data_IF_860694995220
#
_entry.id   IF_860694995220
#
_cell.length_a   1.000
_cell.length_b   1.000
_cell.length_c   1.000
_cell.angle_alpha   90.00
_cell.angle_beta   90.00
_cell.angle_gamma   90.00
#
_symmetry.space_group_name_H-M   'P 1'
#
loop_
_entity.id
_entity.type
_entity.pdbx_description
1 polymer ?
#
# COMPACT_ATOMS: atom_id res chain seq x y z
N UNK A 1 -18.87 -9.96 -6.58
CA UNK A 1 -17.11 -9.30 -6.89
C UNK A 1 -16.76 -8.14 -6.29
N UNK A 2 -15.79 -7.97 -5.48
CA UNK A 2 -15.99 -6.30 -4.52
C UNK A 2 -16.00 -5.15 -5.62
N UNK A 3 -15.49 -4.91 -7.18
CA UNK A 3 -16.05 -3.98 -8.13
C UNK A 3 -17.99 -3.71 -7.84
N UNK A 4 -18.29 -4.61 -8.22
CA UNK A 4 -19.68 -4.85 -8.34
C UNK A 4 -20.26 -3.88 -7.01
N UNK A 5 -19.88 -4.44 -5.87
CA UNK A 5 -20.60 -3.86 -4.72
C UNK A 5 -20.19 -2.81 -4.95
N UNK A 6 -19.10 -2.05 -4.92
CA UNK A 6 -19.09 -0.70 -5.05
C UNK A 6 -19.62 -0.05 -5.49
N UNK A 7 -19.85 -0.27 -7.00
CA UNK A 7 -20.93 0.53 -7.76
C UNK A 7 -22.27 0.38 -7.59
N UNK A 8 -22.71 -0.99 -6.79
CA UNK A 8 -24.33 -0.80 -6.36
C UNK A 8 -24.12 -0.24 -4.66
N UNK A 9 -22.87 0.11 -4.41
CA UNK A 9 -22.57 0.66 -2.80
C UNK A 9 -23.06 2.51 -3.46
N UNK A 10 -22.32 2.87 -4.33
CA UNK A 10 -22.62 4.37 -4.82
C UNK A 10 -23.61 4.56 -5.95
N UNK A 11 -24.89 3.85 -5.42
CA UNK A 11 -25.87 3.88 -5.97
C UNK A 11 -27.55 4.13 -5.10
N UNK A 12 -26.88 3.78 -3.45
CA UNK A 12 -27.51 3.65 -2.55
C UNK A 12 -27.65 5.44 -2.22
N UNK A 13 -28.73 5.05 -1.53
CA UNK A 13 -29.06 6.40 -0.47
C UNK A 13 -28.21 6.42 0.43
N UNK A 14 -28.40 7.31 1.19
CA UNK A 14 -27.04 7.46 2.99
C UNK A 14 -27.96 6.47 3.53
N UNK A 15 -29.35 6.64 4.11
CA UNK A 15 -29.83 5.63 4.64
C UNK A 15 -29.70 4.17 4.43
N UNK A 16 -29.69 4.31 3.24
CA UNK A 16 -29.73 2.24 3.13
C UNK A 16 -27.43 2.20 2.82
N UNK A 17 -27.03 2.76 2.99
CA UNK A 17 -25.66 2.89 2.86
C UNK A 17 -25.36 2.51 4.61
N UNK A 18 -26.02 3.87 5.46
CA UNK A 18 -25.88 2.91 7.22
C UNK A 18 -26.50 2.37 6.95
N UNK A 19 -27.33 1.16 6.79
CA UNK A 19 -27.64 -0.21 7.03
C UNK A 19 -26.23 -1.10 6.55
N UNK A 20 -25.57 -0.80 5.31
CA UNK A 20 -24.72 -1.15 4.94
C UNK A 20 -23.22 -1.41 5.41
N UNK A 21 -23.26 -0.05 6.35
CA UNK A 21 -21.82 0.40 7.65
C UNK A 21 -22.18 -1.02 8.95
N UNK A 22 -23.63 -1.17 8.97
CA UNK A 22 -23.83 -1.87 10.04
C UNK A 22 -24.03 -3.69 9.95
N UNK A 23 -23.83 -3.54 8.63
CA UNK A 23 -23.95 -5.07 8.19
C UNK A 23 -22.33 -5.59 7.68
N UNK A 24 -21.95 -4.69 7.29
CA UNK A 24 -20.35 -5.15 6.95
C UNK A 24 -19.73 -4.65 7.90
N UNK A 25 -18.46 -5.48 8.06
CA UNK A 25 -17.35 -5.07 8.88
C UNK A 25 -16.34 -4.18 8.62
N UNK A 26 -15.59 -3.51 9.51
CA UNK A 26 -14.78 -1.98 8.46
C UNK A 26 -13.87 -2.66 7.44
N UNK A 27 -13.53 -3.82 8.12
CA UNK A 27 -12.08 -4.40 6.84
C UNK A 27 -12.77 -4.74 5.31
N UNK A 28 -14.24 -5.10 5.21
CA UNK A 28 -15.16 -5.09 4.09
C UNK A 28 -16.01 -3.83 3.23
N UNK A 29 -15.86 -2.86 4.37
CA UNK A 29 -15.87 -1.27 4.18
C UNK A 29 -14.93 -0.64 3.53
N UNK A 30 -13.66 -0.95 3.86
CA UNK A 30 -12.28 -0.86 3.33
C UNK A 30 -12.07 -0.96 2.36
N UNK A 31 -12.12 -2.66 1.96
CA UNK A 31 -12.22 -3.47 0.68
C UNK A 31 -13.18 -2.78 -0.48
N UNK A 32 -14.25 -2.16 0.07
CA UNK A 32 -15.65 -1.68 -0.75
C UNK A 32 -14.54 -0.22 -1.00
N UNK A 33 -13.63 0.80 -0.05
CA UNK A 33 -13.62 1.66 -0.57
C UNK A 33 -12.69 2.07 -1.22
N UNK A 34 -11.62 0.96 -1.72
CA UNK A 34 -10.33 0.67 -2.63
C UNK A 34 -11.18 0.85 -4.04
N UNK A 35 -12.40 0.50 -4.41
CA UNK A 35 -13.14 0.72 -5.30
C UNK A 35 -13.57 1.91 -5.70
N UNK A 36 -13.80 3.05 -5.19
CA UNK A 36 -14.26 3.86 -5.04
C UNK A 36 -13.06 5.33 -5.59
N UNK A 37 -13.15 5.95 -6.39
CA UNK A 37 -12.35 7.32 -6.41
C UNK A 37 -12.34 8.09 -5.76
N UNK A 38 -13.80 8.42 -5.19
CA UNK A 38 -13.63 9.21 -4.02
C UNK A 38 -14.39 9.14 -2.32
N UNK A 39 -13.69 7.86 -1.88
CA UNK A 39 -14.37 7.64 -0.65
C UNK A 39 -14.33 8.44 0.22
N UNK A 40 -14.06 9.70 0.57
CA UNK A 40 -14.00 10.64 1.69
C UNK A 40 -15.33 10.70 2.04
N UNK A 41 -15.72 11.43 1.44
CA UNK A 41 -17.40 11.41 1.42
C UNK A 41 -18.21 10.79 1.73
N UNK A 42 -18.10 9.06 2.09
CA UNK A 42 -18.90 8.19 2.17
C UNK A 42 -18.18 7.81 3.59
N UNK A 43 -16.63 8.11 3.50
CA UNK A 43 -16.26 7.92 4.76
C UNK A 43 -16.69 8.91 6.28
N UNK A 44 -16.94 9.92 5.80
CA UNK A 44 -17.59 11.60 6.27
C UNK A 44 -18.97 11.31 7.46
N UNK A 45 -19.35 9.88 6.54
CA UNK A 45 -20.48 9.55 7.13
C UNK A 45 -20.95 8.40 8.51
N UNK A 46 -19.60 8.05 8.74
CA UNK A 46 -19.11 7.30 9.62
C UNK A 46 -18.73 8.00 10.92
N UNK A 47 -19.26 7.36 12.31
CA UNK A 47 -18.61 8.26 13.18
C UNK A 47 -16.96 8.20 13.42
N UNK A 48 -16.33 8.91 13.92
CA UNK A 48 -14.78 9.06 13.66
C UNK A 48 -14.01 7.57 14.01
N UNK A 49 -14.65 7.50 15.66
CA UNK A 49 -14.16 6.19 15.58
C UNK A 49 -14.29 4.52 14.61
N UNK A 50 -15.33 4.49 14.12
CA UNK A 50 -16.00 3.76 13.01
C UNK A 50 -14.70 4.03 11.69
N UNK A 51 -14.92 5.23 11.15
CA UNK A 51 -13.72 5.97 10.35
C UNK A 51 -12.38 5.54 10.37
N UNK A 52 -11.77 5.66 11.85
CA UNK A 52 -10.54 5.16 11.91
C UNK A 52 -10.05 3.79 11.67
N UNK A 53 -11.00 2.72 12.80
CA UNK A 53 -10.74 1.27 11.88
C UNK A 53 -11.31 1.06 10.28
N UNK A 54 -12.04 1.88 9.82
CA UNK A 54 -12.10 1.66 8.22
C UNK A 54 -10.83 1.73 7.53
N UNK A 55 -10.14 2.94 8.04
CA UNK A 55 -8.64 3.25 7.18
C UNK A 55 -7.62 2.46 7.93
N UNK A 56 -7.73 2.16 9.23
CA UNK A 56 -6.69 1.03 9.17
C UNK A 56 -6.69 -0.28 8.71
N UNK A 57 -7.67 -0.45 7.60
CA UNK A 57 -7.47 -1.88 6.97
C UNK A 57 -7.58 -1.64 5.68
N UNK A 58 -7.29 -0.21 5.19
CA UNK A 58 -6.93 0.16 4.05
C UNK A 58 -5.52 0.17 3.44
N UNK A 59 -4.97 -0.07 2.30
CA UNK A 59 -3.63 0.59 2.41
C UNK A 59 -3.35 1.81 2.86
N UNK A 60 -2.12 2.15 3.11
CA UNK A 60 -1.67 3.29 3.56
C UNK A 60 -1.64 4.53 2.71
N UNK A 61 -1.22 4.67 1.50
CA UNK A 61 -1.45 5.94 0.95
C UNK A 61 -3.11 6.01 0.33
N UNK A 62 -3.72 4.79 0.25
CA UNK A 62 -5.33 4.99 -0.35
C UNK A 62 -5.78 5.83 0.93
N UNK A 63 -5.37 5.63 2.17
CA UNK A 63 -5.96 5.97 3.66
C UNK A 63 -5.22 7.66 3.67
N UNK A 64 -3.80 7.93 3.34
CA UNK A 64 -3.78 9.01 3.27
C UNK A 64 -4.42 9.83 1.98
N UNK A 65 -4.53 9.74 1.02
CA UNK A 65 -5.10 10.07 -0.15
C UNK A 65 -6.26 10.78 0.97
N UNK A 66 -7.43 9.64 1.70
CA UNK A 66 -8.13 10.14 1.56
C UNK A 66 -8.40 10.99 3.07
N UNK A 67 -7.68 10.60 3.81
CA UNK A 67 -6.79 11.81 4.66
C UNK A 67 -6.91 13.37 4.50
N UNK A 68 -6.31 13.79 3.17
CA UNK A 68 -5.85 14.94 2.79
C UNK A 68 -7.06 15.43 2.20
N UNK A 69 -7.86 14.87 1.87
CA UNK A 69 -9.15 15.58 1.27
C UNK A 69 -9.84 15.97 2.97
N UNK A 70 -9.12 16.15 3.78
CA UNK A 70 -10.12 16.25 5.14
C UNK A 70 -9.42 17.59 5.50
N UNK A 71 -10.35 18.41 6.35
CA UNK A 71 -9.73 19.40 7.34
C UNK A 71 -8.90 18.94 8.68
N UNK A 72 -7.91 19.67 8.90
CA UNK A 72 -6.86 19.27 9.61
C UNK A 72 -7.11 18.84 10.48
N UNK A 73 -8.02 19.46 11.26
CA UNK A 73 -8.86 19.15 12.93
C UNK A 73 -9.60 17.47 12.62
N UNK A 74 -10.24 17.14 11.20
CA UNK A 74 -10.48 16.04 11.43
C UNK A 74 -10.00 14.79 11.04
N UNK A 75 -8.91 15.19 10.25
CA UNK A 75 -7.40 14.56 9.71
C UNK A 75 -6.67 14.06 11.37
N UNK A 76 -6.34 14.97 12.26
CA UNK A 76 -5.79 14.61 13.52
C UNK A 76 -6.50 13.78 14.48
N UNK A 77 -7.45 14.33 14.43
CA UNK A 77 -8.57 12.89 15.14
C UNK A 77 -8.82 11.79 14.84
N UNK A 78 -8.64 11.47 13.34
CA UNK A 78 -8.71 10.12 12.85
C UNK A 78 -7.72 9.49 13.17
N UNK A 79 -6.22 10.25 12.77
CA UNK A 79 -4.95 9.56 13.10
C UNK A 79 -4.84 9.24 14.18
N UNK A 80 -5.40 10.01 15.47
CA UNK A 80 -4.72 9.96 16.91
C UNK A 80 -5.99 8.57 17.09
N UNK A 81 -6.83 8.05 16.33
CA UNK A 81 -8.00 6.83 16.70
C UNK A 81 -7.53 5.65 15.60
N UNK A 82 -6.50 5.70 15.03
CA UNK A 82 -5.78 4.54 14.40
C UNK A 82 -5.13 3.57 15.43
N UNK A 83 -5.03 2.15 15.27
CA UNK A 83 -4.04 0.86 15.99
C UNK A 83 -2.35 1.40 15.52
N UNK A 84 -2.04 1.06 16.38
CA UNK A 84 -0.77 1.17 16.61
C UNK A 84 0.11 0.73 15.56
N UNK A 85 -0.24 0.20 14.19
CA UNK A 85 0.10 -0.77 12.94
C UNK A 85 -0.04 0.16 12.22
N UNK A 86 -1.30 0.44 12.07
CA UNK A 86 -1.68 0.84 10.68
C UNK A 86 -1.23 2.89 10.79
N UNK A 87 -1.48 3.03 12.18
CA UNK A 87 -1.39 4.04 12.46
C UNK A 87 -0.02 4.92 12.46
N UNK A 88 1.35 3.81 12.36
CA UNK A 88 2.42 3.87 11.85
C UNK A 88 2.86 4.56 10.58
N UNK A 89 2.53 3.68 9.91
CA UNK A 89 2.57 3.76 8.22
C UNK A 89 2.08 4.99 7.81
N UNK A 90 0.84 5.04 7.90
CA UNK A 90 0.09 6.61 7.54
C UNK A 90 0.34 7.61 8.23
N UNK A 91 1.13 7.90 9.76
CA UNK A 91 2.34 8.92 9.88
C UNK A 91 3.10 8.93 9.53
N UNK A 92 3.72 8.69 8.67
CA UNK A 92 5.32 7.68 8.00
C UNK A 92 4.81 8.72 7.15
N UNK A 93 3.93 8.18 6.12
CA UNK A 93 3.83 9.07 4.94
C UNK A 93 3.28 10.61 5.06
N UNK A 94 2.13 10.62 6.27
CA UNK A 94 1.71 12.55 6.22
C UNK A 94 2.78 13.15 7.03
N UNK A 95 4.49 12.51 7.14
CA UNK A 95 5.06 13.42 7.73
C UNK A 95 5.99 13.91 6.50
N UNK A 96 5.29 13.44 5.33
CA UNK A 96 6.75 14.17 3.84
C UNK A 96 5.69 15.48 3.41
N UNK A 97 6.39 16.10 2.50
CA UNK A 97 5.90 17.27 2.10
C UNK A 97 5.12 16.67 0.97
N UNK A 98 4.55 17.08 0.25
CA UNK A 98 3.79 17.17 -0.75
C UNK A 98 4.15 16.52 -2.03
N UNK A 99 5.56 17.53 -2.17
CA UNK A 99 6.29 17.75 -3.26
C UNK A 99 7.43 16.29 -3.11
N UNK A 100 7.60 16.28 -1.72
CA UNK A 100 8.95 14.83 -1.91
C UNK A 100 8.41 13.53 -2.24
N UNK A 101 8.67 12.61 -2.97
CA UNK A 101 9.08 10.86 -2.99
C UNK A 101 7.80 10.62 -2.34
N UNK A 102 8.45 10.39 -0.50
CA UNK A 102 7.98 9.71 0.33
C UNK A 102 6.43 10.22 0.67
N UNK A 103 5.93 11.00 0.46
CA UNK A 103 4.31 11.55 0.10
C UNK A 103 3.57 10.53 -0.73
N UNK A 104 4.22 10.02 -1.72
CA UNK A 104 3.84 9.08 -2.98
C UNK A 104 4.07 7.31 -2.62
N UNK A 105 4.79 7.24 -1.50
CA UNK A 105 5.18 5.90 -1.56
C UNK A 105 3.70 5.12 -0.87
N UNK A 106 3.74 3.89 -0.94
CA UNK A 106 3.36 2.89 -0.44
C UNK A 106 3.67 1.91 0.50
N UNK A 107 3.14 1.61 1.91
CA UNK A 107 3.96 0.17 2.32
C UNK A 107 3.29 -1.10 1.99
N UNK A 108 2.74 -1.10 0.78
CA UNK A 108 2.04 -2.47 0.15
C UNK A 108 2.79 -3.17 -0.61
N UNK A 109 3.78 -3.62 -0.22
CA UNK A 109 4.68 -4.28 -0.83
C UNK A 109 5.25 -5.63 -0.40
N UNK A 110 5.95 -6.94 -1.02
CA UNK A 110 6.84 -8.00 -0.40
C UNK A 110 8.24 -7.41 -0.34
N UNK A 111 8.46 -7.70 0.70
CA UNK A 111 10.45 -7.85 1.19
C UNK A 111 10.99 -9.19 1.56
N UNK A 112 12.03 -9.33 0.68
CA UNK A 112 12.95 -10.60 1.45
C UNK A 112 14.25 -10.12 1.34
N UNK A 113 14.94 -10.97 2.44
CA UNK A 113 16.83 -10.84 2.37
C UNK A 113 17.43 -11.54 1.49
N UNK A 114 18.84 -11.11 0.58
CA UNK A 114 19.19 -11.77 -0.59
C UNK A 114 20.03 -13.06 0.35
N UNK A 115 20.03 -13.32 1.83
CA UNK A 115 20.71 -14.40 2.17
C UNK A 115 19.89 -15.86 2.25
N UNK A 116 18.58 -15.76 1.61
CA UNK A 116 17.61 -16.61 1.29
C UNK A 116 17.78 -18.20 0.56
N UNK A 117 17.61 -18.74 0.60
CA UNK A 117 17.26 -19.58 -0.46
C UNK A 117 15.87 -19.60 -1.39
N UNK A 118 15.93 -20.17 -2.37
CA UNK A 118 14.95 -20.26 -3.09
C UNK A 118 13.48 -20.45 -2.20
N UNK A 119 13.08 -21.46 -1.65
CA UNK A 119 12.26 -22.31 -0.98
C UNK A 119 11.94 -21.15 0.10
N UNK A 120 13.01 -20.57 0.76
CA UNK A 120 12.88 -19.80 2.19
C UNK A 120 12.34 -18.13 1.10
N UNK A 121 12.59 -17.77 0.51
CA UNK A 121 12.18 -16.60 -0.12
C UNK A 121 10.54 -17.08 -1.00
N UNK A 122 10.02 -17.75 -1.38
CA UNK A 122 9.11 -18.34 -1.75
C UNK A 122 7.93 -18.28 -0.36
N UNK A 123 8.59 -19.44 1.03
CA UNK A 123 7.79 -19.16 1.87
C UNK A 123 7.43 -17.82 2.41
N UNK A 124 8.05 -16.99 2.28
CA UNK A 124 8.04 -15.40 3.02
C UNK A 124 7.56 -14.48 1.61
N UNK A 125 7.08 -14.66 0.57
CA UNK A 125 6.41 -14.34 -0.32
C UNK A 125 5.02 -14.73 0.00
N UNK A 126 5.00 -15.85 0.06
CA UNK A 126 3.66 -16.05 0.27
C UNK A 126 2.77 -16.14 1.38
N UNK A 127 3.77 -16.06 2.60
CA UNK A 127 3.28 -15.01 4.50
C UNK A 127 3.09 -13.99 3.91
N UNK A 128 3.79 -13.39 3.44
CA UNK A 128 3.14 -11.89 3.22
C UNK A 128 2.47 -11.60 2.04
N UNK A 129 2.13 -12.46 1.29
CA UNK A 129 0.91 -12.39 0.32
C UNK A 129 -0.48 -12.45 0.68
N UNK A 130 -0.77 -12.46 1.83
CA UNK A 130 -2.16 -12.69 2.22
C UNK A 130 -2.64 -11.31 2.77
N UNK A 131 -1.56 -10.27 2.89
CA UNK A 131 -1.63 -9.04 3.62
C UNK A 131 -1.39 -7.92 2.89
N UNK A 132 -0.67 -8.12 1.55
CA UNK A 132 -0.02 -7.07 0.47
C UNK A 132 -0.81 -7.92 -1.14
N UNK A 133 -0.91 -6.72 -1.97
CA UNK A 133 -2.31 -6.75 -3.22
C UNK A 133 -0.71 -6.86 -3.77
N UNK A 134 0.29 -5.51 -3.83
CA UNK A 134 1.34 -5.49 -5.08
C UNK A 134 2.59 -6.49 -4.79
N UNK A 135 1.96 -7.83 -5.48
CA UNK A 135 3.00 -8.85 -5.70
C UNK A 135 3.89 -9.17 -6.75
N UNK A 136 3.83 -8.12 -7.90
CA UNK A 136 4.12 -8.47 -9.08
C UNK A 136 5.72 -8.36 -9.11
N UNK A 137 6.46 -7.53 -8.00
CA UNK A 137 8.18 -7.57 -7.45
C UNK A 137 7.53 -7.76 -6.30
N UNK A 138 9.25 -8.37 -5.71
CA UNK A 138 9.18 -8.54 -4.56
C UNK A 138 10.81 -8.32 -4.15
N UNK A 139 10.78 -7.09 -3.06
CA UNK A 139 11.92 -5.99 -3.18
C UNK A 139 13.17 -6.88 -2.12
N UNK A 140 14.45 -6.46 -2.59
CA UNK A 140 15.53 -7.18 -1.85
C UNK A 140 16.17 -6.06 -0.90
N UNK A 141 16.36 -6.58 0.24
CA UNK A 141 17.25 -6.46 1.41
C UNK A 141 18.74 -7.35 1.59
N UNK A 142 19.83 -6.18 1.48
CA UNK A 142 20.77 -6.88 2.36
C UNK A 142 20.81 -7.26 3.87
N UNK A 143 22.12 -7.86 3.91
CA UNK A 143 22.12 -7.66 5.57
C UNK A 143 21.99 -6.88 6.55
N UNK A 144 22.16 -5.60 6.43
CA UNK A 144 22.09 -4.40 7.17
C UNK A 144 20.53 -3.39 6.80
N UNK A 145 19.51 -4.46 5.88
CA UNK A 145 18.17 -3.65 5.94
C UNK A 145 18.10 -2.95 4.74
N UNK A 146 19.00 -2.62 4.10
CA UNK A 146 19.23 -1.95 3.06
C UNK A 146 18.64 -2.92 1.68
N UNK A 147 17.72 -1.50 0.63
CA UNK A 147 17.74 -2.30 -0.50
C UNK A 147 18.71 -2.08 -1.42
N UNK A 148 19.05 -3.81 -1.56
CA UNK A 148 20.05 -4.76 -2.68
C UNK A 148 19.64 -4.50 -4.28
N UNK A 149 17.97 -5.06 -4.39
CA UNK A 149 17.96 -4.96 -5.74
C UNK A 149 15.75 -5.31 -5.66
N UNK A 150 15.78 -6.50 -6.61
CA UNK A 150 14.63 -6.80 -6.55
C UNK A 150 14.33 -8.28 -7.73
N UNK A 151 12.90 -8.58 -7.53
CA UNK A 151 13.12 -9.58 -8.23
C UNK A 151 11.53 -9.76 -8.97
N UNK A 152 11.48 -9.88 -10.25
CA UNK A 152 10.20 -10.48 -10.65
C UNK A 152 9.52 -11.32 -9.95
N UNK A 153 8.19 -11.37 -9.88
CA UNK A 153 7.69 -12.98 -9.20
C UNK A 153 7.62 -13.75 -10.19
N UNK A 154 7.65 -14.14 -11.56
CA UNK A 154 7.78 -15.07 -12.36
C UNK A 154 8.99 -15.66 -12.35
N UNK A 155 10.34 -14.70 -11.99
CA UNK A 155 11.36 -15.29 -12.12
C UNK A 155 11.58 -16.17 -10.90
N UNK A 156 10.76 -15.46 -9.32
CA UNK A 156 10.67 -16.28 -8.41
C UNK A 156 10.12 -17.70 -8.54
N UNK A 157 8.80 -17.97 -9.19
CA UNK A 157 8.06 -18.78 -9.60
C UNK A 157 8.97 -19.73 -10.55
N UNK A 158 9.13 -19.35 -11.65
CA UNK A 158 10.06 -20.20 -12.28
C UNK A 158 11.44 -21.05 -11.82
N UNK A 159 11.69 -20.20 -10.62
CA UNK A 159 13.33 -20.73 -10.33
C UNK A 159 13.04 -21.88 -9.71
N UNK A 160 14.05 -23.08 -9.52
CA UNK A 160 14.44 -24.27 -9.30
C UNK A 160 15.03 -24.36 -7.57
N UNK A 161 14.45 -24.94 -6.90
CA UNK A 161 14.72 -24.89 -5.24
C UNK A 161 16.58 -25.06 -5.52
N UNK A 162 17.15 -25.53 -6.06
CA UNK A 162 18.50 -25.81 -6.00
C UNK A 162 19.26 -24.67 -6.92
N UNK A 163 18.96 -23.83 -7.66
CA UNK A 163 19.33 -22.45 -8.51
C UNK A 163 19.46 -21.06 -7.24
N UNK A 164 20.34 -20.67 -7.54
CA UNK A 164 20.79 -19.40 -6.08
C UNK A 164 20.07 -18.49 -6.23
N UNK A 165 19.35 -17.98 -5.48
CA UNK A 165 18.49 -16.24 -5.23
C UNK A 165 19.14 -15.16 -5.83
N UNK A 166 20.16 -14.77 -6.00
CA UNK A 166 21.32 -14.38 -6.00
C UNK A 166 21.03 -14.34 -7.90
N UNK A 167 21.07 -14.96 -8.72
CA UNK A 167 20.97 -14.97 -9.91
C UNK A 167 19.69 -14.55 -10.61
N UNK A 168 18.73 -14.46 -9.97
CA UNK A 168 17.13 -14.03 -9.91
C UNK A 168 16.89 -12.92 -9.51
N UNK A 169 18.37 -11.91 -9.15
CA UNK A 169 18.24 -10.55 -8.05
C UNK A 169 18.40 -9.85 -9.12
N UNK A 170 17.64 -8.54 -9.67
CA UNK A 170 17.96 -7.62 -10.63
C UNK A 170 18.98 -5.92 -9.45
N UNK A 171 20.23 -6.00 -9.27
CA UNK A 171 20.56 -4.90 -8.45
C UNK A 171 20.78 -3.55 -9.32
N UNK A 172 20.42 -3.82 -10.61
CA UNK A 172 20.27 -2.46 -11.44
C UNK A 172 18.74 -1.83 -11.37
N UNK A 173 18.05 -2.51 -10.69
CA UNK A 173 16.74 -1.75 -10.22
C UNK A 173 16.55 -0.20 -9.78
N UNK A 174 15.65 0.63 -10.60
CA UNK A 174 15.93 1.70 -9.80
C UNK A 174 15.13 2.11 -8.98
N UNK A 175 15.46 2.95 -8.18
CA UNK A 175 15.42 3.68 -7.30
C UNK A 175 15.23 5.17 -6.71
N UNK A 176 14.57 6.29 -5.91
CA UNK A 176 14.92 6.96 -5.54
C UNK A 176 14.88 7.53 -4.21
N UNK A 177 14.99 8.16 -3.07
CA UNK A 177 15.12 8.23 -2.02
C UNK A 177 13.67 9.22 -1.48
N UNK A 178 13.11 8.81 -0.44
CA UNK A 178 11.94 9.61 0.07
C UNK A 178 12.05 11.08 0.21
N UNK A 179 13.07 11.69 0.57
CA UNK A 179 13.20 13.04 1.04
C UNK A 179 13.20 13.77 -0.77
N UNK A 180 13.45 13.07 -1.51
CA UNK A 180 14.05 13.73 -2.88
C UNK A 180 12.83 14.06 -3.48
N UNK A 181 12.63 15.81 -3.71
CA UNK A 181 11.56 16.24 -5.07
C UNK A 181 10.50 15.30 -5.97
N UNK A 182 9.40 15.68 -6.25
CA UNK A 182 8.95 14.54 -7.02
C UNK A 182 9.23 15.25 -8.73
N UNK A 183 9.49 15.97 -9.19
CA UNK A 183 9.93 17.04 -10.31
C UNK A 183 11.28 16.54 -10.66
N UNK A 184 11.90 16.55 -9.71
CA UNK A 184 13.29 15.99 -9.86
C UNK A 184 14.12 14.31 -10.68
N UNK A 185 12.80 13.89 -9.88
CA UNK A 185 12.85 12.15 -10.07
C UNK A 185 11.98 11.74 -11.47
N UNK A 186 10.78 12.48 -11.66
CA UNK A 186 10.07 12.34 -12.99
C UNK A 186 11.07 11.95 -13.97
N UNK A 187 11.58 13.03 -14.57
CA UNK A 187 12.76 12.35 -15.92
C UNK A 187 13.45 11.53 -15.39
N UNK A 188 14.28 11.15 -13.84
CA UNK A 188 15.33 9.96 -14.02
C UNK A 188 14.09 8.92 -14.22
N UNK A 189 13.47 8.53 -13.85
CA UNK A 189 12.51 7.39 -13.83
C UNK A 189 11.68 7.49 -14.93
N UNK A 190 11.16 8.02 -15.89
CA UNK A 190 10.82 8.34 -17.17
C UNK A 190 12.07 7.46 -18.27
N UNK A 191 13.28 7.78 -17.86
CA UNK A 191 14.68 7.23 -18.77
C UNK A 191 14.43 5.67 -18.75
N UNK A 192 14.61 5.39 -17.52
CA UNK A 192 14.30 4.24 -16.80
C UNK A 192 12.89 3.15 -17.47
N UNK A 193 12.08 3.95 -17.85
CA UNK A 193 10.70 3.21 -18.54
C UNK A 193 10.84 3.17 -19.83
N UNK A 194 11.34 4.05 -20.63
CA UNK A 194 11.56 4.16 -21.99
C UNK A 194 13.07 2.57 -22.34
N UNK A 195 14.03 2.91 -21.56
CA UNK A 195 15.07 1.96 -21.85
C UNK A 195 14.53 0.09 -21.31
N UNK A 196 13.31 0.28 -20.98
CA UNK A 196 13.01 -1.43 -20.47
C UNK A 196 11.80 -2.01 -21.24
#
# INVERSE_FOLDING_TARGET
HENDIAEAFKLLSESERKSWYQMFGPEQIAEIFSYIDDPDSYLKELPLDEAAKVLSFMDSDDAVDILDEMDHSTQEKLVGLLDEESGHDIKMILSYEDDEMGSKMTTNFIVIHNNLTIRQAMRELVQQAGENDNISTVYVLDENDKFYGAIDLKDLIVARQEDNLEDIISTSYPYVNDHEMIDDCIERIKDYAEDS
#
